data_IF_775611710782
#
_entry.id   IF_775611710782
#
_cell.length_a   1.000
_cell.length_b   1.000
_cell.length_c   1.000
_cell.angle_alpha   90.00
_cell.angle_beta   90.00
_cell.angle_gamma   90.00
#
_symmetry.space_group_name_H-M   'P 1'
#
loop_
_entity.id
_entity.type
_entity.pdbx_description
1 polymer ?
#
# COMPACT_ATOMS: atom_id res chain seq x y z
N UNK A 1 14.67 -21.86 15.14
CA UNK A 1 13.61 -22.73 14.15
C UNK A 1 11.95 -22.18 14.22
N UNK A 2 12.02 -22.12 13.29
CA UNK A 2 10.56 -21.32 13.36
C UNK A 2 9.21 -22.52 14.02
N UNK A 3 8.87 -21.65 14.92
CA UNK A 3 7.83 -21.71 15.95
C UNK A 3 6.27 -22.83 14.73
N UNK A 4 6.05 -23.86 15.32
CA UNK A 4 5.20 -24.62 13.82
C UNK A 4 3.71 -24.00 13.96
N UNK A 5 3.10 -24.08 13.32
CA UNK A 5 1.52 -23.14 13.06
C UNK A 5 0.82 -24.01 13.59
N UNK A 6 -0.28 -23.29 13.94
CA UNK A 6 -1.45 -24.48 14.28
C UNK A 6 -2.33 -24.93 13.88
N UNK A 7 -2.38 -25.95 13.79
CA UNK A 7 -3.55 -26.71 12.63
C UNK A 7 -4.61 -27.18 12.96
N UNK A 8 -5.26 -26.37 14.08
CA UNK A 8 -6.33 -26.32 14.77
C UNK A 8 -6.65 -24.43 15.02
N UNK A 9 -8.11 -24.21 14.91
CA UNK A 9 -7.85 -22.82 15.54
C UNK A 9 -7.23 -22.11 16.80
N UNK A 10 -6.40 -21.45 17.10
CA UNK A 10 -5.91 -21.00 17.99
C UNK A 10 -6.48 -20.99 19.08
N UNK A 11 -6.35 -20.70 20.35
CA UNK A 11 -7.08 -20.30 21.61
C UNK A 11 -6.42 -18.77 21.82
N UNK A 12 -5.97 -18.17 21.24
CA UNK A 12 -5.86 -17.02 20.83
C UNK A 12 -4.99 -16.06 20.25
N UNK A 13 -4.87 -14.98 19.54
CA UNK A 13 -4.41 -14.36 18.49
C UNK A 13 -3.27 -13.09 19.32
N UNK A 14 -2.53 -12.78 18.99
CA UNK A 14 -1.85 -11.46 19.17
C UNK A 14 -1.66 -10.97 17.87
N UNK A 15 -2.31 -9.57 17.66
CA UNK A 15 -2.08 -8.90 16.66
C UNK A 15 -1.11 -7.51 16.43
N UNK A 16 -0.39 -7.84 15.54
CA UNK A 16 0.39 -6.91 15.13
C UNK A 16 -0.02 -6.23 13.92
N UNK A 17 0.00 -4.67 13.90
CA UNK A 17 -0.10 -3.54 12.70
C UNK A 17 -0.26 -2.45 13.60
N UNK A 18 0.07 -0.99 12.22
CA UNK A 18 0.79 0.19 12.85
C UNK A 18 -0.48 1.18 12.04
N UNK A 19 -0.50 1.05 10.54
CA UNK A 19 -1.52 2.09 9.82
C UNK A 19 -2.96 1.47 9.49
N UNK A 20 -3.46 2.12 8.97
CA UNK A 20 -5.10 1.90 8.61
C UNK A 20 -5.26 0.94 7.84
N UNK A 21 -4.22 0.53 7.25
CA UNK A 21 -4.40 -1.03 6.39
C UNK A 21 -4.64 -2.16 7.76
N UNK A 22 -4.05 -2.09 8.59
CA UNK A 22 -4.69 -2.96 9.95
C UNK A 22 -5.60 -2.76 10.23
N UNK A 23 -6.41 -1.95 10.59
CA UNK A 23 -8.14 -1.80 11.02
C UNK A 23 -8.94 -2.63 10.48
N UNK A 24 -9.04 -2.91 9.39
CA UNK A 24 -9.94 -3.67 8.87
C UNK A 24 -9.79 -5.75 9.54
N UNK A 25 -8.12 -5.73 8.81
CA UNK A 25 -7.83 -7.34 9.65
C UNK A 25 -8.13 -7.29 11.20
N UNK A 26 -8.04 -6.16 12.19
CA UNK A 26 -8.48 -6.26 13.54
C UNK A 26 -9.88 -6.65 13.78
N UNK A 27 -10.20 -5.71 13.21
CA UNK A 27 -12.12 -5.47 13.47
C UNK A 27 -12.71 -7.03 12.87
N UNK A 28 -12.29 -7.50 12.07
CA UNK A 28 -12.87 -9.15 11.26
C UNK A 28 -12.31 -10.00 12.28
N UNK A 29 -10.95 -10.43 12.75
CA UNK A 29 -11.12 -11.07 13.87
C UNK A 29 -11.57 -11.03 14.86
N UNK A 30 -11.80 -9.71 15.50
CA UNK A 30 -12.87 -9.68 16.91
C UNK A 30 -13.70 -10.00 17.00
N UNK A 31 -15.11 -9.35 15.03
CA UNK A 31 -16.43 -9.62 15.27
C UNK A 31 -16.46 -10.84 14.74
N UNK A 32 -15.65 -11.82 14.51
CA UNK A 32 -15.70 -13.19 13.64
C UNK A 32 -15.58 -14.08 15.36
N UNK A 33 -15.66 -13.66 16.54
CA UNK A 33 -15.35 -14.62 17.72
C UNK A 33 -13.87 -14.97 17.63
N UNK A 34 -13.07 -14.34 16.96
CA UNK A 34 -11.77 -14.75 17.63
C UNK A 34 -11.30 -13.85 19.01
N UNK A 35 -10.43 -14.54 19.62
CA UNK A 35 -10.15 -14.35 20.78
C UNK A 35 -8.63 -13.51 20.79
N UNK A 36 -8.87 -12.06 20.31
CA UNK A 36 -7.20 -11.39 20.23
C UNK A 36 -7.09 -10.64 21.62
N UNK A 37 -6.08 -11.31 22.38
CA UNK A 37 -5.58 -11.23 23.70
C UNK A 37 -4.60 -10.12 23.58
N UNK A 38 -3.88 -10.00 22.57
CA UNK A 38 -2.95 -8.56 22.53
C UNK A 38 -2.98 -8.03 21.47
N UNK A 39 -2.74 -6.70 21.12
CA UNK A 39 -2.21 -5.79 20.36
C UNK A 39 -1.23 -5.27 20.35
N UNK A 40 0.08 -5.51 19.23
CA UNK A 40 1.28 -4.54 19.63
C UNK A 40 1.09 -3.59 18.42
N UNK A 41 1.28 -2.83 18.73
CA UNK A 41 1.28 -1.69 17.80
C UNK A 41 2.42 -0.28 17.87
N UNK A 42 2.96 0.44 16.72
CA UNK A 42 4.02 1.25 17.11
C UNK A 42 2.99 1.87 18.04
N UNK A 43 4.99 3.27 18.87
CA UNK A 43 4.57 4.28 19.95
C UNK A 43 3.31 5.40 18.89
N UNK A 44 2.75 6.26 20.17
CA UNK A 44 2.73 7.51 19.15
C UNK A 44 3.66 8.53 18.58
N UNK A 45 3.01 9.15 17.34
CA UNK A 45 4.03 9.98 16.80
C UNK A 45 3.22 10.75 16.40
N UNK A 46 4.31 12.37 15.83
CA UNK A 46 3.57 13.16 15.10
C UNK A 46 3.24 12.74 13.91
N UNK A 47 1.30 13.30 13.73
CA UNK A 47 1.50 12.75 11.94
C UNK A 47 0.54 14.44 11.54
N UNK A 48 0.70 14.02 10.32
CA UNK A 48 0.39 15.79 9.41
C UNK A 48 1.07 16.59 9.96
N UNK A 49 0.81 17.94 9.34
CA UNK A 49 1.46 18.88 9.52
C UNK A 49 1.33 19.77 11.00
N UNK A 50 0.97 19.19 12.00
CA UNK A 50 0.76 19.47 13.62
C UNK A 50 1.92 19.24 14.24
N UNK A 51 1.65 19.51 15.76
CA UNK A 51 2.91 19.11 16.36
C UNK A 51 2.35 18.51 17.59
N UNK A 52 1.13 18.15 17.60
CA UNK A 52 0.43 16.82 18.07
C UNK A 52 0.99 15.25 17.88
N UNK A 53 0.95 14.77 19.06
CA UNK A 53 1.19 13.13 18.76
C UNK A 53 0.18 12.32 18.79
N UNK A 54 -0.47 11.88 17.89
CA UNK A 54 -1.32 10.91 17.39
C UNK A 54 -1.13 9.60 17.70
N UNK A 55 -2.25 8.70 18.32
CA UNK A 55 -2.26 7.31 18.35
C UNK A 55 -2.31 7.02 17.16
N UNK A 56 -1.51 5.36 17.17
CA UNK A 56 -2.11 4.61 15.85
C UNK A 56 -3.56 4.45 15.78
N UNK A 57 -3.76 4.51 14.10
CA UNK A 57 -5.12 4.00 13.77
C UNK A 57 -5.59 2.58 14.42
N UNK A 58 -4.57 1.75 14.49
CA UNK A 58 -4.77 0.07 15.12
C UNK A 58 -5.07 0.71 16.69
N UNK A 59 -3.93 1.35 17.49
CA UNK A 59 -4.30 1.89 18.60
C UNK A 59 -5.63 2.32 19.13
N UNK A 60 -5.97 3.36 18.23
CA UNK A 60 -7.50 3.62 18.64
C UNK A 60 -8.48 2.69 18.42
N UNK A 61 -8.09 1.60 17.49
CA UNK A 61 -9.69 0.41 16.91
C UNK A 61 -9.07 -0.83 18.84
N UNK A 62 -7.85 -0.69 18.95
CA UNK A 62 -7.90 -1.62 20.09
C UNK A 62 -8.81 -1.14 21.08
N UNK A 63 -8.19 0.23 21.56
CA UNK A 63 -8.91 0.92 22.69
C UNK A 63 -10.41 0.49 22.73
N UNK A 64 -11.43 0.94 21.59
CA UNK A 64 -12.57 0.65 21.67
C UNK A 64 -12.95 -0.83 21.57
N UNK A 65 -12.34 -1.63 21.35
CA UNK A 65 -12.42 -2.90 21.29
C UNK A 65 -12.18 -3.78 23.05
N UNK A 66 -11.22 -2.67 23.47
CA UNK A 66 -11.32 -3.19 25.35
C UNK A 66 -10.33 -3.89 25.21
N UNK A 67 -9.20 -4.34 23.97
CA UNK A 67 -7.92 -5.27 24.22
C UNK A 67 -7.06 -4.72 24.27
N UNK A 68 -6.22 -5.20 25.42
CA UNK A 68 -4.83 -5.09 25.67
C UNK A 68 -3.69 -4.64 25.42
N UNK A 69 -3.06 -3.36 24.95
CA UNK A 69 -2.25 -2.71 23.99
C UNK A 69 -0.85 -2.84 24.58
N UNK A 70 0.38 -2.92 23.52
CA UNK A 70 1.50 -2.85 23.75
C UNK A 70 2.30 -2.51 22.59
N UNK A 71 3.31 -1.55 22.75
CA UNK A 71 4.36 -1.09 22.12
C UNK A 71 5.82 -2.13 21.68
N UNK A 72 5.79 -3.13 22.61
CA UNK A 72 6.65 -3.97 22.51
C UNK A 72 6.43 -5.63 22.35
N UNK A 73 7.40 -5.92 21.64
CA UNK A 73 7.31 -7.43 20.87
C UNK A 73 7.64 -8.16 21.94
N UNK A 74 8.62 -7.65 22.90
CA UNK A 74 8.69 -8.88 24.51
C UNK A 74 7.67 -9.65 24.99
N UNK A 75 6.47 -8.68 24.74
CA UNK A 75 5.63 -8.73 25.86
C UNK A 75 4.36 -10.04 25.19
N UNK A 76 4.22 -10.01 23.93
CA UNK A 76 3.80 -10.62 22.93
C UNK A 76 4.22 -12.17 23.22
N UNK A 77 5.73 -12.13 23.35
CA UNK A 77 6.46 -13.33 23.48
C UNK A 77 6.31 -13.83 25.02
N UNK A 78 6.11 -13.32 26.31
CA UNK A 78 5.73 -13.86 27.27
C UNK A 78 4.49 -13.92 27.51
N UNK A 79 3.11 -13.24 26.61
CA UNK A 79 2.19 -13.93 26.54
C UNK A 79 2.14 -15.37 25.75
N UNK A 80 2.86 -15.51 25.10
CA UNK A 80 2.79 -16.41 24.12
C UNK A 80 3.51 -17.67 25.21
N UNK A 81 4.54 -17.66 25.81
CA UNK A 81 5.21 -18.63 26.24
C UNK A 81 4.12 -19.14 27.83
N UNK A 82 3.63 -17.94 28.49
CA UNK A 82 2.47 -18.66 28.86
C UNK A 82 0.91 -19.72 28.54
N UNK A 83 0.63 -19.08 27.40
CA UNK A 83 -0.29 -19.95 26.46
C UNK A 83 0.31 -20.24 25.20
N UNK A 84 -0.41 -21.49 25.48
CA UNK A 84 -0.03 -22.34 23.70
C UNK A 84 -1.12 -22.83 22.79
N UNK A 85 -0.48 -22.61 21.68
CA UNK A 85 -2.13 -22.40 20.84
C UNK A 85 -2.13 -21.47 20.76
N UNK A 86 -1.07 -19.87 20.62
CA UNK A 86 -1.25 -18.32 20.07
C UNK A 86 -0.80 -18.49 18.79
N UNK A 87 -1.44 -17.55 17.84
CA UNK A 87 -1.50 -17.53 16.44
C UNK A 87 -0.80 -15.42 16.55
N UNK A 88 0.18 -15.74 16.10
CA UNK A 88 0.59 -14.37 16.38
C UNK A 88 -0.18 -13.66 14.28
N UNK A 89 -0.86 -12.46 14.47
CA UNK A 89 -1.31 -11.90 13.21
C UNK A 89 -0.72 -10.80 12.46
N UNK A 90 0.33 -10.81 12.07
CA UNK A 90 1.14 -9.79 11.34
C UNK A 90 0.30 -8.60 10.34
N UNK A 91 0.09 -7.93 10.07
CA UNK A 91 0.01 -6.87 9.20
C UNK A 91 -0.04 -4.84 9.07
N UNK A 92 1.12 -5.03 8.33
CA UNK A 92 1.97 -3.63 8.10
C UNK A 92 2.67 -3.02 8.85
N UNK A 93 3.40 -3.87 9.98
CA UNK A 93 3.70 -3.79 11.49
C UNK A 93 5.14 -3.03 11.57
N UNK A 94 5.99 -3.58 10.20
CA UNK A 94 7.19 -2.38 9.76
C UNK A 94 8.09 -2.39 11.27
N UNK A 95 8.25 -3.92 11.43
CA UNK A 95 9.15 -3.96 12.78
C UNK A 95 9.71 -5.70 12.15
N UNK A 96 11.13 -6.04 11.86
CA UNK A 96 11.59 -7.40 11.81
C UNK A 96 11.84 -7.63 13.46
N UNK A 97 10.86 -9.09 13.17
CA UNK A 97 10.95 -10.01 14.25
C UNK A 97 12.55 -10.66 14.73
N UNK A 98 12.90 -10.74 16.28
CA UNK A 98 14.15 -11.74 16.01
C UNK A 98 14.28 -13.10 16.38
N UNK A 99 14.90 -14.05 16.00
CA UNK A 99 14.77 -15.58 16.38
C UNK A 99 14.31 -15.78 17.39
N UNK A 100 14.26 -15.55 18.61
CA UNK A 100 13.75 -16.05 19.79
C UNK A 100 12.06 -15.48 19.48
N UNK A 101 11.86 -14.39 18.58
CA UNK A 101 10.19 -14.23 18.47
C UNK A 101 10.02 -15.52 17.61
N UNK A 102 10.19 -15.40 16.59
CA UNK A 102 10.05 -16.52 15.75
C UNK A 102 10.05 -17.86 16.37
N UNK A 103 11.08 -18.53 16.92
CA UNK A 103 10.43 -19.61 17.89
C UNK A 103 9.97 -20.01 18.47
N UNK A 104 9.38 -18.78 19.26
CA UNK A 104 8.67 -18.84 20.35
C UNK A 104 6.89 -19.13 19.71
N UNK A 105 6.73 -18.10 18.81
CA UNK A 105 5.62 -17.48 18.56
C UNK A 105 5.53 -17.44 17.11
N UNK A 106 4.65 -18.56 16.43
CA UNK A 106 3.91 -18.71 15.46
C UNK A 106 3.45 -17.63 14.80
N UNK A 107 3.90 -17.20 13.51
CA UNK A 107 3.24 -15.92 13.20
C UNK A 107 2.78 -15.83 12.03
N UNK A 108 1.74 -15.26 10.82
CA UNK A 108 1.38 -15.15 9.67
C UNK A 108 1.10 -13.89 9.52
N UNK A 109 1.75 -13.37 7.97
CA UNK A 109 1.56 -12.04 7.46
C UNK A 109 1.09 -12.06 6.32
N UNK A 110 -0.10 -11.16 6.92
CA UNK A 110 -0.90 -10.73 5.05
C UNK A 110 -0.29 -10.13 4.59
N UNK A 111 0.12 -10.02 2.86
CA UNK A 111 0.77 -9.43 1.79
C UNK A 111 -0.16 -9.05 0.55
N UNK A 112 -0.07 -7.70 0.62
CA UNK A 112 -0.93 -7.44 -0.58
C UNK A 112 -0.18 -7.55 -2.05
N UNK A 113 0.38 -8.74 -2.79
CA UNK A 113 0.82 -9.18 -3.56
C UNK A 113 0.80 -10.51 -3.88
N UNK A 114 0.75 -11.31 -5.03
CA UNK A 114 0.79 -12.91 -5.12
C UNK A 114 2.87 -12.92 -4.99
N UNK A 115 2.79 -13.36 -4.11
CA UNK A 115 4.37 -13.72 -3.93
C UNK A 115 4.82 -15.15 -4.39
N UNK A 116 6.33 -14.72 -4.92
CA UNK A 116 7.21 -14.29 -4.26
C UNK A 116 7.36 -12.55 -5.49
N UNK A 117 6.38 -12.63 -6.21
CA UNK A 117 6.45 -11.18 -6.64
C UNK A 117 6.19 -9.79 -5.65
N UNK A 118 6.79 -8.81 -5.75
CA UNK A 118 6.66 -7.71 -4.75
C UNK A 118 6.90 -8.19 -3.86
N UNK A 119 7.67 -8.25 -3.00
CA UNK A 119 7.80 -8.55 -1.56
C UNK A 119 8.86 -7.21 -1.25
N UNK A 120 8.03 -7.20 -0.08
CA UNK A 120 8.58 -5.60 0.28
C UNK A 120 7.81 -4.64 1.42
N UNK A 121 8.21 -2.88 0.87
CA UNK A 121 7.09 -2.28 1.58
C UNK A 121 6.01 -1.67 0.61
N UNK A 122 6.03 -1.80 -0.86
CA UNK A 122 5.04 -1.36 -1.22
C UNK A 122 4.55 -1.73 -2.53
N UNK A 123 4.03 -3.24 -1.78
CA UNK A 123 3.98 -3.96 -3.55
C UNK A 123 2.46 -3.67 -4.32
N UNK A 124 1.48 -2.76 -3.86
CA UNK A 124 0.26 -2.65 -4.63
C UNK A 124 0.82 -1.84 -5.53
N UNK A 125 1.90 -0.83 -4.72
CA UNK A 125 1.94 0.73 -5.58
C UNK A 125 2.95 0.40 -7.27
N UNK A 126 4.02 -0.44 -6.55
CA UNK A 126 4.32 -1.01 -7.53
C UNK A 126 3.75 -2.26 -8.20
N UNK A 127 2.94 -2.58 -8.27
CA UNK A 127 2.23 -3.49 -9.17
C UNK A 127 1.47 -2.53 -10.41
N UNK A 128 0.89 -1.34 -10.03
CA UNK A 128 0.23 -0.26 -10.74
C UNK A 128 1.13 0.20 -11.19
N UNK A 129 2.06 0.90 -10.82
CA UNK A 129 3.39 1.41 -11.95
C UNK A 129 3.95 0.69 -12.44
N UNK A 130 4.47 -0.75 -12.58
CA UNK A 130 5.31 -1.57 -13.46
C UNK A 130 4.19 -1.81 -14.83
N UNK A 131 2.76 -1.55 -14.12
CA UNK A 131 1.74 -2.01 -15.38
C UNK A 131 1.26 -3.40 -15.20
N UNK A 132 1.47 -4.10 -14.10
CA UNK A 132 1.05 -5.82 -13.70
C UNK A 132 -0.52 -5.71 -14.15
N UNK A 133 -0.60 -6.90 -15.02
CA UNK A 133 -2.63 -6.94 -15.26
C UNK A 133 -2.95 -8.23 -14.09
N UNK A 134 -2.58 -8.35 -13.00
CA UNK A 134 -3.08 -8.66 -11.83
C UNK A 134 -2.06 -8.39 -10.44
N UNK A 135 -2.75 -8.97 -9.63
CA UNK A 135 -1.91 -8.74 -8.39
C UNK A 135 -2.76 -9.68 -7.27
N UNK A 136 -2.72 -9.63 -5.86
CA UNK A 136 -3.60 -10.51 -5.21
C UNK A 136 -3.30 -10.25 -3.95
N UNK A 137 -3.75 -11.12 -3.24
CA UNK A 137 -3.22 -10.89 -1.47
C UNK A 137 -2.47 -12.55 -1.25
N UNK A 138 -1.66 -13.18 -0.36
CA UNK A 138 -0.74 -13.81 0.24
C UNK A 138 -0.61 -13.97 1.69
N UNK A 139 -1.30 -14.79 2.04
CA UNK A 139 -1.34 -14.88 3.70
C UNK A 139 0.16 -16.08 3.85
N UNK A 140 1.34 -15.77 4.64
CA UNK A 140 2.78 -16.70 4.76
C UNK A 140 2.91 -16.49 5.59
N UNK A 141 3.45 -17.46 6.04
CA UNK A 141 4.28 -17.38 7.61
C UNK A 141 4.88 -16.55 7.93
N UNK A 142 5.38 -16.14 9.00
CA UNK A 142 6.63 -14.98 9.38
C UNK A 142 7.90 -15.56 9.09
N UNK A 143 8.89 -15.20 8.72
CA UNK A 143 10.62 -15.96 8.75
C UNK A 143 11.40 -14.90 8.92
N UNK A 144 12.33 -15.04 9.40
CA UNK A 144 13.64 -14.25 9.50
C UNK A 144 14.27 -13.11 7.82
N UNK A 145 13.60 -13.86 6.86
CA UNK A 145 13.85 -13.25 5.30
C UNK A 145 12.53 -12.49 5.28
N UNK A 146 12.37 -11.18 4.93
CA UNK A 146 11.32 -10.51 4.45
C UNK A 146 10.64 -11.09 3.33
N UNK A 147 9.31 -11.19 3.91
CA UNK A 147 8.28 -11.84 3.07
C UNK A 147 8.27 -13.26 2.81
N UNK A 148 9.45 -13.59 3.10
CA UNK A 148 10.19 -15.17 2.52
C UNK A 148 9.85 -16.11 2.63
N UNK A 149 8.56 -16.48 3.41
CA UNK A 149 7.90 -17.84 4.29
C UNK A 149 6.96 -18.24 3.49
N UNK A 150 6.74 -19.40 3.62
CA UNK A 150 5.84 -20.19 3.25
C UNK A 150 4.52 -19.90 2.90
N UNK A 151 4.03 -19.97 1.68
CA UNK A 151 2.38 -19.50 1.23
C UNK A 151 1.57 -20.23 2.22
N UNK A 152 0.69 -19.87 2.95
CA UNK A 152 -0.29 -20.71 3.68
C UNK A 152 -1.70 -20.99 2.50
N UNK A 153 -2.03 -19.16 1.92
CA UNK A 153 -3.34 -19.18 1.55
C UNK A 153 -2.72 -17.68 0.09
N UNK A 154 -3.48 -18.17 -0.74
CA UNK A 154 -3.57 -16.95 -1.88
C UNK A 154 -4.53 -16.83 -3.27
N UNK A 155 -4.76 -15.43 -3.13
CA UNK A 155 -5.74 -15.23 -3.76
C UNK A 155 -5.42 -14.15 -5.23
N UNK A 156 -5.22 -14.33 -6.36
CA UNK A 156 -4.91 -12.94 -7.46
C UNK A 156 -6.91 -12.63 -7.67
N UNK A 157 -6.48 -11.62 -8.43
CA UNK A 157 -7.55 -10.21 -9.04
C UNK A 157 -6.46 -9.80 -9.87
N UNK A 158 -7.71 -9.39 -10.56
CA UNK A 158 -7.05 -8.49 -12.07
C UNK A 158 -6.88 -7.07 -11.40
N UNK A 159 -5.71 -6.17 -12.28
CA UNK A 159 -5.91 -4.70 -11.74
C UNK A 159 -6.74 -4.04 -12.94
N UNK A 160 -7.46 -3.01 -12.74
CA UNK A 160 -7.84 -2.49 -13.69
C UNK A 160 -7.08 -1.25 -14.54
N UNK A 161 -7.24 -0.82 -15.52
CA UNK A 161 -6.46 0.45 -16.06
C UNK A 161 -6.94 1.65 -15.83
N UNK A 162 -8.00 1.93 -15.01
CA UNK A 162 -8.37 2.95 -14.68
C UNK A 162 -8.45 3.16 -13.11
N UNK A 163 -8.33 2.17 -12.31
CA UNK A 163 -8.12 1.87 -10.93
C UNK A 163 -7.38 2.69 -10.09
N UNK A 164 -7.89 3.24 -9.22
CA UNK A 164 -6.57 3.98 -8.30
C UNK A 164 -6.21 3.26 -7.00
N UNK A 165 -4.84 3.45 -6.62
CA UNK A 165 -4.32 2.62 -5.50
C UNK A 165 -5.44 2.36 -4.35
N UNK A 166 -6.22 3.70 -3.80
CA UNK A 166 -7.23 3.62 -2.80
C UNK A 166 -8.45 2.27 -3.03
N UNK A 167 -8.74 2.36 -4.11
CA UNK A 167 -9.96 1.79 -5.05
C UNK A 167 -8.96 -0.09 -4.82
N UNK A 168 -7.58 -0.46 -5.25
CA UNK A 168 -7.25 -1.29 -5.64
C UNK A 168 -6.80 -2.04 -4.13
N UNK A 169 -6.58 -1.00 -3.42
CA UNK A 169 -6.44 -0.99 -2.34
C UNK A 169 -8.00 -2.17 -1.28
N UNK A 170 -8.66 -1.20 -1.01
CA UNK A 170 -9.84 -1.50 -0.80
C UNK A 170 -9.89 -2.87 -1.06
N UNK A 171 -10.19 -3.34 -2.08
CA UNK A 171 -10.42 -4.53 -3.19
C UNK A 171 -9.62 -5.39 -2.58
N UNK A 172 -8.51 -5.49 -2.25
CA UNK A 172 -7.41 -6.42 -1.97
C UNK A 172 -7.87 -6.76 0.14
N UNK A 173 -7.80 -5.54 0.56
CA UNK A 173 -8.57 -6.03 1.71
C UNK A 173 -9.44 -7.02 1.94
N UNK A 174 -10.73 -6.60 1.35
CA UNK A 174 -11.83 -7.18 0.96
C UNK A 174 -11.70 -8.65 0.25
N UNK A 175 -10.80 -8.93 0.13
CA UNK A 175 -10.39 -10.00 -0.51
C UNK A 175 -9.65 -11.02 0.28
N UNK A 176 -8.36 -10.31 1.16
CA UNK A 176 -7.63 -10.82 2.92
C UNK A 176 -8.63 -11.36 3.70
N UNK A 177 -9.46 -10.51 3.85
CA UNK A 177 -10.34 -10.69 5.15
C UNK A 177 -11.15 -12.35 4.89
N UNK A 178 -11.43 -13.44 3.99
CA UNK A 178 -11.70 -14.21 4.00
C UNK A 178 -10.71 -15.63 4.67
N UNK A 179 -9.74 -15.00 3.64
CA UNK A 179 -8.47 -15.47 3.65
C UNK A 179 -8.01 -15.70 5.42
N UNK A 180 -8.16 -14.74 5.86
CA UNK A 180 -7.28 -14.44 6.52
C UNK A 180 -8.58 -15.05 8.01
N UNK A 181 -9.37 -14.90 8.12
CA UNK A 181 -10.60 -15.66 8.51
C UNK A 181 -10.60 -17.75 8.96
N UNK A 182 -10.47 -17.68 7.75
CA UNK A 182 -10.48 -19.34 7.39
C UNK A 182 -8.70 -19.64 7.71
N UNK A 183 -7.82 -19.38 7.50
CA UNK A 183 -6.63 -19.77 8.57
C UNK A 183 -6.77 -19.67 9.96
N UNK A 184 -6.98 -18.34 10.40
CA UNK A 184 -7.62 -18.21 12.01
C UNK A 184 -9.49 -19.22 12.84
N UNK A 185 -9.47 -19.44 11.93
CA UNK A 185 -11.27 -20.16 12.59
C UNK A 185 -10.62 -21.84 12.40
N UNK A 186 -9.67 -22.67 11.17
CA UNK A 186 -9.73 -23.96 10.48
C UNK A 186 -8.01 -24.17 10.87
N UNK A 187 -6.94 -23.14 11.70
CA UNK A 187 -5.81 -23.45 11.39
C UNK A 187 -5.25 -23.74 9.76
N UNK A 188 -3.78 -24.00 9.95
CA UNK A 188 -3.17 -24.18 9.24
C UNK A 188 -2.59 -25.43 8.76
N UNK A 189 -3.52 -25.89 7.62
CA UNK A 189 -3.56 -27.52 6.84
C UNK A 189 -2.13 -27.79 6.24
N UNK A 190 -1.64 -26.93 5.51
CA UNK A 190 -0.73 -27.18 4.27
C UNK A 190 -0.27 -25.69 4.28
N UNK A 191 1.30 -25.54 3.65
CA UNK A 191 1.62 -24.28 3.35
C UNK A 191 2.89 -24.94 2.33
N UNK A 192 2.82 -24.03 1.32
CA UNK A 192 4.23 -24.60 0.42
C UNK A 192 5.22 -23.21 0.32
N UNK A 193 6.42 -23.76 -0.54
CA UNK A 193 7.69 -22.51 -0.56
C UNK A 193 7.15 -21.50 -1.74
N UNK A 194 7.62 -20.64 -1.69
CA UNK A 194 7.71 -19.74 -2.69
C UNK A 194 8.50 -20.22 -4.48
N UNK A 195 7.66 -20.10 -4.83
CA UNK A 195 8.58 -20.57 -6.60
C UNK A 195 8.86 -19.32 -7.42
N UNK A 196 9.70 -19.41 -8.38
CA UNK A 196 9.98 -18.41 -9.11
C UNK A 196 11.16 -17.65 -8.36
N UNK A 197 11.85 -15.84 -9.41
CA UNK A 197 12.48 -15.19 -8.33
C UNK A 197 11.80 -13.97 -8.12
N UNK A 198 12.43 -13.83 -6.75
CA UNK A 198 11.25 -12.27 -6.14
C UNK A 198 11.67 -11.17 -6.48
N UNK A 199 11.03 -10.43 -6.72
CA UNK A 199 10.97 -9.06 -7.48
C UNK A 199 11.17 -8.04 -5.78
N UNK A 200 11.62 -7.15 -5.26
CA UNK A 200 11.73 -6.45 -4.24
C UNK A 200 10.57 -5.10 -4.55
N UNK A 201 9.53 -4.79 -3.57
CA UNK A 201 8.59 -3.51 -4.19
C UNK A 201 9.63 -2.37 -3.00
N UNK A 202 10.31 -2.00 -3.04
CA UNK A 202 10.76 -0.88 -2.68
C UNK A 202 9.78 -0.04 -2.24
N UNK A 203 9.90 1.03 -1.08
CA UNK A 203 9.27 1.67 -0.62
C UNK A 203 8.79 2.99 -1.57
N UNK A 204 7.62 3.60 -2.06
CA UNK A 204 7.68 5.11 -2.73
C UNK A 204 8.81 6.32 -2.43
N UNK A 205 9.10 6.44 -3.41
CA UNK A 205 10.49 7.76 -3.34
C UNK A 205 9.56 9.01 -4.47
N UNK A 206 9.97 10.10 -3.85
CA UNK A 206 9.34 11.05 -4.96
C UNK A 206 9.91 11.17 -6.86
N UNK A 207 10.80 10.51 -6.68
CA UNK A 207 11.54 10.04 -8.09
C UNK A 207 10.37 8.96 -8.79
N UNK A 208 9.76 8.14 -7.88
CA UNK A 208 8.79 7.07 -8.32
C UNK A 208 7.50 7.69 -9.12
N UNK A 209 7.32 9.39 -8.33
CA UNK A 209 5.77 9.99 -9.14
C UNK A 209 6.17 11.28 -9.41
N UNK A 210 7.65 11.58 -9.89
CA UNK A 210 7.65 12.61 -10.48
C UNK A 210 7.60 12.31 -12.24
N UNK A 211 6.73 13.16 -12.84
CA UNK A 211 6.19 12.85 -14.11
C UNK A 211 7.27 13.59 -15.14
N UNK A 212 7.90 12.69 -15.72
CA UNK A 212 8.72 12.50 -16.90
C UNK A 212 8.29 12.16 -17.97
N UNK A 213 8.37 13.47 -19.13
CA UNK A 213 7.11 13.98 -19.94
C UNK A 213 8.28 13.24 -21.59
N UNK A 214 9.46 12.82 -21.50
CA UNK A 214 10.14 11.96 -22.34
C UNK A 214 9.45 10.75 -22.53
N UNK A 215 8.58 9.69 -21.15
CA UNK A 215 8.60 8.76 -20.97
C UNK A 215 6.85 8.19 -21.83
N UNK A 216 6.28 7.31 -22.02
CA UNK A 216 4.90 7.18 -22.41
C UNK A 216 3.98 8.00 -21.20
N UNK A 217 3.06 8.16 -22.17
CA UNK A 217 1.60 8.97 -21.17
C UNK A 217 0.68 7.97 -20.67
N UNK A 218 1.09 6.33 -20.85
CA UNK A 218 0.79 5.18 -20.46
C UNK A 218 1.50 4.99 -18.63
N UNK A 219 2.95 5.27 -18.54
CA UNK A 219 3.32 5.15 -17.68
C UNK A 219 2.56 6.74 -16.31
N UNK A 220 2.80 7.51 -17.20
CA UNK A 220 2.35 9.04 -16.23
C UNK A 220 0.89 8.52 -15.59
N UNK A 221 -0.03 8.45 -16.23
CA UNK A 221 -1.42 7.74 -15.98
C UNK A 221 -1.20 6.90 -14.73
N UNK A 222 -0.33 5.70 -14.63
CA UNK A 222 -0.14 5.01 -13.77
C UNK A 222 0.60 5.54 -12.30
N UNK A 223 1.78 6.14 -12.64
CA UNK A 223 1.66 7.45 -11.52
C UNK A 223 0.92 8.14 -10.80
N UNK A 224 -0.15 9.01 -11.84
CA UNK A 224 -0.98 9.57 -10.77
C UNK A 224 -2.03 8.67 -10.47
N UNK A 225 -2.43 7.18 -11.08
CA UNK A 225 -3.16 6.39 -10.22
C UNK A 225 -2.39 5.57 -9.04
N UNK A 226 -1.44 5.92 -8.75
CA UNK A 226 -1.10 5.73 -7.27
C UNK A 226 -0.84 6.97 -6.43
N UNK A 227 -0.81 7.82 -6.92
CA UNK A 227 -1.35 9.23 -6.24
C UNK A 227 0.35 9.89 -5.65
N UNK A 228 0.28 11.60 -5.40
CA UNK A 228 1.42 11.91 -5.41
C UNK A 228 2.38 12.40 -6.69
N UNK A 229 1.86 11.95 -8.09
CA UNK A 229 2.34 12.46 -9.40
C UNK A 229 2.38 14.02 -9.29
N UNK A 230 3.91 14.32 -9.51
CA UNK A 230 4.02 16.00 -9.75
C UNK A 230 4.84 16.37 -10.97
N UNK A 231 4.70 17.39 -11.36
CA UNK A 231 6.08 18.00 -12.48
C UNK A 231 6.28 19.28 -11.39
N UNK A 232 7.10 20.45 -12.44
CA UNK A 232 7.36 21.30 -12.00
C UNK A 232 6.68 22.55 -13.34
N UNK A 233 6.37 23.95 -12.90
CA UNK A 233 5.91 24.91 -13.61
C UNK A 233 6.03 26.21 -13.22
N UNK A 234 6.85 26.98 -14.17
CA UNK A 234 6.88 28.66 -13.88
C UNK A 234 7.52 28.07 -12.55
N UNK A 235 8.99 27.74 -12.12
CA UNK A 235 9.73 26.81 -10.88
C UNK A 235 8.32 26.37 -9.73
N UNK A 236 7.11 26.47 -9.95
CA UNK A 236 6.12 25.75 -8.72
C UNK A 236 5.48 24.35 -8.81
N UNK A 237 5.85 23.82 -8.05
CA UNK A 237 5.44 22.38 -7.75
C UNK A 237 3.85 22.24 -8.21
N UNK A 238 3.20 21.86 -9.43
CA UNK A 238 2.26 20.87 -9.63
C UNK A 238 1.90 19.45 -9.51
N UNK A 239 1.23 19.41 -8.62
CA UNK A 239 0.53 18.06 -8.71
C UNK A 239 -0.75 17.57 -9.08
N UNK A 240 -0.64 16.48 -10.40
CA UNK A 240 -1.67 15.68 -11.09
C UNK A 240 -2.19 15.10 -9.86
N UNK A 241 -3.82 15.25 -9.78
CA UNK A 241 -4.67 14.20 -9.36
C UNK A 241 -5.15 13.21 -9.94
N UNK A 242 -5.81 13.90 -10.97
CA UNK A 242 -6.38 13.22 -12.28
C UNK A 242 -6.13 13.28 -13.33
N UNK A 243 -6.25 12.30 -14.22
CA UNK A 243 -6.16 12.24 -15.90
C UNK A 243 -6.01 11.07 -16.43
N UNK A 244 -6.25 11.60 -17.92
CA UNK A 244 -6.77 10.23 -18.52
C UNK A 244 -5.27 10.26 -19.67
N UNK A 245 -5.14 9.21 -19.97
CA UNK A 245 -4.45 8.87 -21.68
C UNK A 245 -5.15 8.95 -22.58
N UNK A 246 -4.80 9.81 -23.86
CA UNK A 246 -4.89 10.45 -25.00
C UNK A 246 -4.46 9.67 -26.16
N UNK A 247 -5.07 8.35 -26.52
CA UNK A 247 -4.11 7.70 -27.60
C UNK A 247 -4.09 8.86 -28.99
N UNK A 248 -3.06 8.43 -30.13
CA UNK A 248 -2.94 9.13 -30.70
C UNK A 248 -3.04 10.90 -31.60
N UNK A 249 -2.72 11.50 -30.36
CA UNK A 249 -3.16 13.07 -29.71
C UNK A 249 -1.67 13.50 -29.78
N UNK A 250 -1.05 14.28 -31.00
CA UNK A 250 0.47 14.52 -30.61
C UNK A 250 0.32 15.67 -30.76
N UNK A 251 1.32 16.41 -29.29
CA UNK A 251 1.81 17.15 -28.64
C UNK A 251 3.25 17.30 -28.68
N UNK A 252 3.93 18.36 -28.42
CA UNK A 252 5.52 18.19 -28.26
C UNK A 252 5.89 17.98 -26.69
N UNK A 253 6.42 17.59 -26.32
CA UNK A 253 6.93 16.63 -25.04
C UNK A 253 7.36 18.12 -23.97
N UNK A 254 6.52 17.55 -23.21
CA UNK A 254 6.29 18.90 -21.79
C UNK A 254 5.30 19.92 -22.30
N UNK A 255 4.48 20.01 -23.82
CA UNK A 255 3.59 21.25 -23.96
C UNK A 255 2.49 20.91 -23.49
N UNK A 256 2.01 21.81 -23.25
CA UNK A 256 0.41 22.30 -22.29
C UNK A 256 -0.01 22.62 -23.63
N UNK A 257 -1.34 22.37 -23.93
CA UNK A 257 -2.47 22.49 -24.62
C UNK A 257 -4.08 23.02 -24.61
N UNK A 258 -4.33 24.05 -24.71
CA UNK A 258 -5.87 24.03 -23.99
C UNK A 258 -6.54 24.05 -25.33
N UNK A 259 -7.35 22.75 -25.80
CA UNK A 259 -8.56 22.21 -26.99
C UNK A 259 -9.75 22.04 -26.09
N UNK A 260 -11.04 23.07 -26.58
CA UNK A 260 -12.11 22.51 -26.01
C UNK A 260 -12.20 23.10 -24.80
N UNK A 261 -11.59 23.60 -24.11
CA UNK A 261 -11.82 23.97 -22.96
C UNK A 261 -10.86 23.10 -22.28
N UNK A 262 -10.30 21.61 -22.63
CA UNK A 262 -9.50 20.77 -21.97
C UNK A 262 -8.08 20.92 -21.88
N UNK A 263 -7.33 20.39 -20.86
CA UNK A 263 -5.93 20.99 -20.66
C UNK A 263 -5.14 19.31 -21.25
N UNK A 264 -4.19 19.63 -22.17
CA UNK A 264 -3.76 18.39 -22.03
C UNK A 264 -2.39 18.68 -22.51
N UNK A 265 -1.23 17.82 -22.44
CA UNK A 265 -0.08 17.35 -22.03
C UNK A 265 0.72 16.36 -23.04
N UNK A 266 1.79 17.03 -23.63
CA UNK A 266 2.22 16.00 -24.60
C UNK A 266 3.25 15.36 -23.83
N UNK A 267 3.31 13.61 -24.51
CA UNK A 267 4.58 12.62 -23.71
C UNK A 267 5.47 11.99 -25.04
N UNK A 268 6.34 11.25 -25.01
CA UNK A 268 6.88 10.99 -25.80
C UNK A 268 6.29 10.05 -26.25
N UNK A 269 5.47 9.60 -25.98
CA UNK A 269 3.96 8.52 -26.76
C UNK A 269 2.91 9.24 -26.21
N UNK A 270 1.91 9.95 -27.15
CA UNK A 270 0.67 9.88 -26.65
C UNK A 270 0.93 11.08 -25.85
N UNK A 271 -0.74 12.02 -25.40
CA UNK A 271 -0.62 12.94 -24.44
C UNK A 271 -2.07 12.24 -23.53
N UNK A 272 -1.65 13.25 -22.28
CA UNK A 272 -3.16 12.72 -20.50
C UNK A 272 -4.00 14.68 -21.41
N UNK A 273 -4.70 14.21 -21.27
CA UNK A 273 -5.66 14.97 -20.71
C UNK A 273 -6.22 15.41 -19.15
N UNK A 274 -4.96 15.98 -18.45
CA UNK A 274 -5.30 16.83 -17.22
C UNK A 274 -6.84 16.95 -16.77
N UNK A 275 -7.37 16.27 -15.87
CA UNK A 275 -8.50 17.10 -15.06
C UNK A 275 -8.55 17.93 -13.93
N UNK A 276 -7.72 16.82 -12.90
CA UNK A 276 -7.90 18.11 -11.62
C UNK A 276 -6.34 18.24 -11.01
N UNK A 277 -6.04 19.19 -10.98
CA UNK A 277 -4.56 19.84 -10.53
C UNK A 277 -4.40 20.09 -9.03
N UNK A 278 -3.21 20.25 -8.56
CA UNK A 278 -2.92 21.18 -7.33
C UNK A 278 -1.92 21.96 -7.89
N UNK A 279 -1.66 23.17 -7.95
CA UNK A 279 -0.44 23.97 -7.78
C UNK A 279 0.20 24.53 -6.32
N UNK A 280 0.89 24.43 -6.31
CA UNK A 280 1.70 24.25 -4.60
C UNK A 280 0.69 26.22 -4.06
N UNK A 281 0.67 25.77 -2.55
CA UNK A 281 0.04 26.50 -2.00
C UNK A 281 -1.03 26.86 -2.32
N UNK A 282 -2.10 25.82 -3.14
CA UNK A 282 -3.50 26.43 -3.37
C UNK A 282 -4.25 24.60 -3.15
N UNK A 283 -5.52 24.98 -2.95
CA UNK A 283 -6.36 24.16 -3.11
C UNK A 283 -6.03 23.44 -4.41
N UNK A 284 -7.20 22.30 -4.51
CA UNK A 284 -6.76 21.25 -5.95
C UNK A 284 -8.04 22.28 -7.06
N UNK A 285 -7.77 22.46 -8.17
CA UNK A 285 -9.05 22.84 -9.11
C UNK A 285 -9.08 22.22 -10.33
N UNK A 286 -9.98 21.99 -11.02
CA UNK A 286 -10.10 21.38 -12.61
C UNK A 286 -8.94 22.11 -13.47
N UNK A 287 -8.36 21.50 -13.96
CA UNK A 287 -7.35 21.83 -14.80
C UNK A 287 -7.33 23.28 -15.77
N UNK A 288 -8.39 23.63 -16.41
CA UNK A 288 -8.97 24.30 -17.27
C UNK A 288 -8.86 25.68 -16.52
N UNK A 289 -9.10 25.41 -15.09
CA UNK A 289 -9.45 26.68 -14.27
C UNK A 289 -8.08 27.13 -13.64
N UNK A 290 -7.26 25.87 -13.52
CA UNK A 290 -5.30 26.11 -13.20
C UNK A 290 -4.98 27.06 -14.44
N UNK A 291 -5.22 26.35 -15.81
CA UNK A 291 -4.55 26.96 -16.86
C UNK A 291 -5.05 28.06 -17.27
N UNK A 292 -5.64 28.57 -16.73
CA UNK A 292 -6.44 30.18 -17.10
C UNK A 292 -5.90 31.32 -15.73
N UNK A 293 -6.00 30.37 -14.55
CA UNK A 293 -5.34 31.69 -13.52
C UNK A 293 -4.11 31.54 -13.52
N UNK A 294 -3.54 30.68 -13.24
CA UNK A 294 -2.05 30.68 -13.76
C UNK A 294 -1.21 31.47 -14.99
N UNK A 295 -2.15 31.62 -15.73
CA UNK A 295 -1.98 32.31 -17.32
C UNK A 295 -0.57 31.66 -18.03
N UNK A 296 -1.52 30.65 -18.22
CA UNK A 296 -0.31 28.65 -18.74
C UNK A 296 -1.04 29.57 -20.62
N UNK A 297 0.07 30.05 -21.56
CA UNK A 297 -0.10 30.03 -22.76
C UNK A 297 0.06 28.62 -23.55
N UNK A 298 -0.65 28.79 -24.57
CA UNK A 298 -0.87 26.97 -25.37
C UNK A 298 1.26 27.14 -25.74
N UNK A 299 1.40 26.02 -26.19
CA UNK A 299 2.66 25.42 -26.23
C UNK A 299 3.62 25.66 -25.16
N UNK A 300 3.25 26.36 -23.98
CA UNK A 300 4.30 26.32 -22.46
C UNK A 300 4.66 25.15 -22.57
N UNK A 301 5.80 25.10 -21.70
CA UNK A 301 6.26 23.67 -21.25
C UNK A 301 6.42 23.54 -19.97
N UNK A 302 6.78 22.48 -19.36
CA UNK A 302 6.54 22.06 -17.92
C UNK A 302 8.22 22.54 -17.84
N UNK A 303 8.51 22.51 -16.84
CA UNK A 303 9.86 23.06 -16.53
C UNK A 303 10.83 21.61 -16.57
N UNK A 304 11.74 21.90 -17.54
CA UNK A 304 12.76 20.58 -17.97
C UNK A 304 13.34 20.08 -16.78
N UNK A 305 13.58 18.79 -16.74
CA UNK A 305 14.16 18.02 -15.37
C UNK A 305 15.61 18.71 -15.28
N UNK A 306 15.92 19.75 -14.32
CA UNK A 306 17.76 19.67 -14.25
C UNK A 306 17.79 17.97 -13.37
N UNK A 307 19.00 17.71 -14.16
CA UNK A 307 19.09 16.25 -13.27
C UNK A 307 19.86 16.46 -12.34
#
# INVERSE_FOLDING_TARGET
MLAPLPITRPRQIIFFGTPDVAVGPLRSLVSSGLNVALVVTGEDKRRGRGSDVSPSPVKVVATELGIPISHHVSDAIELAKKQTETLGVVVAFGHIFTDEALDILPMINIHYSLLPRWRGAAPVERAILEGDRETGVSIIQVDQQLDAGNIIAQVATDISQTETLAELRSRLEALAEPLLLDVCQNGVSSSRPQEGEPIVAKKISPTDVRLSFFGSAEHACRQIRIGGAFSYIKGKRLKVLTAERVSGMTIGVGEIHLVNGQVFVGFGEDAIHLQTVQLEGKPSSEASSWFNGARINVGERFDEQHQ
#
